data_IF_090885829258
#
_entry.id   IF_090885829258
#
_cell.length_a   1.000
_cell.length_b   1.000
_cell.length_c   1.000
_cell.angle_alpha   90.00
_cell.angle_beta   90.00
_cell.angle_gamma   90.00
#
_symmetry.space_group_name_H-M   'P 1'
#
loop_
_entity.id
_entity.type
_entity.pdbx_description
1 polymer ?
#
# COMPACT_ATOMS: atom_id res chain seq x y z
N UNK A 1 21.48 21.52 8.35
CA UNK A 1 20.26 20.85 8.78
C UNK A 1 20.61 19.04 8.52
N UNK A 2 19.98 18.43 9.28
CA UNK A 2 20.08 17.00 9.11
C UNK A 2 19.25 16.41 7.72
N UNK A 3 19.92 15.81 6.42
CA UNK A 3 19.36 15.61 5.44
C UNK A 3 19.30 13.89 5.71
N UNK A 4 17.62 14.11 4.88
CA UNK A 4 17.02 12.66 5.40
C UNK A 4 16.39 12.02 3.65
N UNK A 5 16.75 11.08 3.18
CA UNK A 5 15.79 10.27 2.47
C UNK A 5 14.66 10.02 2.96
N UNK A 6 13.93 10.69 2.54
CA UNK A 6 12.13 10.21 2.49
C UNK A 6 11.57 9.17 2.03
N UNK A 7 10.92 8.47 1.89
CA UNK A 7 10.12 7.40 0.99
C UNK A 7 8.64 7.47 1.60
N UNK A 8 7.95 7.38 0.87
CA UNK A 8 6.24 6.78 1.18
C UNK A 8 6.20 5.08 0.28
N UNK A 9 5.54 4.45 1.65
CA UNK A 9 4.92 3.26 1.33
C UNK A 9 3.72 2.89 1.67
N UNK A 10 3.03 2.80 0.35
CA UNK A 10 1.74 2.57 0.22
C UNK A 10 1.70 1.03 0.45
N UNK A 11 0.70 0.26 1.23
CA UNK A 11 0.09 -0.90 1.28
C UNK A 11 -0.87 -1.37 1.21
N UNK A 12 -1.60 -2.50 -0.20
CA UNK A 12 -2.61 -2.78 -0.29
C UNK A 12 -2.94 -4.20 0.14
N UNK A 13 -4.22 -4.68 0.44
CA UNK A 13 -4.49 -5.89 0.77
C UNK A 13 -6.09 -6.10 0.77
N UNK A 14 -7.10 -7.10 0.33
CA UNK A 14 -8.32 -7.77 0.28
C UNK A 14 -8.42 -9.15 0.75
N UNK A 15 -9.33 -9.13 1.46
CA UNK A 15 -10.03 -10.63 2.16
C UNK A 15 -11.56 -10.64 1.42
N UNK A 16 -12.08 -11.41 1.69
CA UNK A 16 -13.20 -11.87 1.67
C UNK A 16 -14.44 -11.25 2.38
N UNK A 17 -13.72 -10.72 3.51
CA UNK A 17 -14.68 -9.56 4.37
C UNK A 17 -14.40 -8.13 4.12
N UNK A 18 -13.24 -7.84 3.92
CA UNK A 18 -12.79 -6.28 3.45
C UNK A 18 -11.80 -6.10 2.72
N UNK A 19 -11.55 -4.72 2.52
CA UNK A 19 -10.95 -4.47 1.57
C UNK A 19 -9.66 -2.66 1.95
N UNK A 20 -8.48 -3.29 2.20
CA UNK A 20 -7.85 -1.93 2.81
C UNK A 20 -6.17 -1.24 2.39
N UNK A 21 -6.07 -0.81 3.07
CA UNK A 21 -4.76 0.39 2.83
C UNK A 21 -4.11 0.94 3.77
N UNK A 22 -2.47 0.77 3.92
CA UNK A 22 -1.79 2.00 4.56
C UNK A 22 -0.90 2.54 3.97
N UNK A 23 -0.30 3.74 4.61
CA UNK A 23 0.93 4.72 4.39
C UNK A 23 1.94 4.43 5.03
N UNK A 24 2.59 4.28 4.39
CA UNK A 24 4.03 4.70 5.46
C UNK A 24 5.06 5.23 5.43
N UNK A 25 5.39 6.33 6.46
CA UNK A 25 6.91 7.77 5.99
C UNK A 25 7.73 6.95 6.38
N UNK A 26 8.37 6.49 5.32
CA UNK A 26 10.35 6.16 5.95
C UNK A 26 11.10 6.93 5.55
N UNK A 27 11.44 7.57 6.87
CA UNK A 27 12.77 8.28 6.81
C UNK A 27 14.48 7.57 6.97
N UNK A 28 15.49 8.44 6.35
CA UNK A 28 16.64 7.54 6.68
C UNK A 28 17.87 8.77 7.16
N UNK A 29 18.33 8.97 7.99
CA UNK A 29 18.82 10.00 8.21
C UNK A 29 20.28 9.53 7.51
N UNK A 30 21.42 10.68 7.36
CA UNK A 30 22.63 10.78 7.02
C UNK A 30 23.47 9.65 7.85
N UNK A 31 23.22 9.95 9.01
CA UNK A 31 23.41 8.53 9.36
C UNK A 31 23.48 6.55 9.54
N UNK A 32 22.73 6.66 8.94
CA UNK A 32 21.56 5.30 8.41
C UNK A 32 20.70 5.08 9.54
N UNK A 33 20.42 5.77 10.32
CA UNK A 33 19.20 5.58 11.29
C UNK A 33 17.85 5.71 10.33
N UNK A 34 16.63 4.31 10.94
CA UNK A 34 15.87 4.56 9.86
C UNK A 34 14.64 4.68 10.91
N UNK A 35 14.04 5.46 10.28
CA UNK A 35 12.54 5.54 11.00
C UNK A 35 11.37 4.99 10.24
N UNK A 36 10.14 4.34 11.01
CA UNK A 36 9.10 4.36 9.99
C UNK A 36 8.09 4.55 10.42
N UNK A 37 7.33 5.29 10.42
CA UNK A 37 5.74 5.64 10.80
C UNK A 37 4.70 5.72 10.08
N UNK A 38 3.43 5.00 10.42
CA UNK A 38 2.02 5.00 9.82
C UNK A 38 1.89 6.76 9.86
N UNK A 39 1.63 7.06 8.62
CA UNK A 39 0.81 8.13 8.13
C UNK A 39 -0.34 7.85 8.26
N UNK A 40 -1.10 7.37 7.54
CA UNK A 40 -2.83 6.86 7.44
C UNK A 40 -2.77 5.42 6.99
N UNK A 41 -4.03 4.60 7.53
CA UNK A 41 -4.60 3.82 7.16
C UNK A 41 -6.01 4.25 6.77
N UNK A 42 -6.94 2.85 6.13
CA UNK A 42 -8.04 2.64 5.79
C UNK A 42 -8.78 1.60 5.37
N UNK A 43 -9.69 0.78 5.74
CA UNK A 43 -10.41 -0.20 5.49
C UNK A 43 -12.05 -0.19 4.93
N UNK A 44 -12.18 -1.01 4.14
CA UNK A 44 -13.89 -1.21 3.51
C UNK A 44 -14.09 -2.38 4.29
N UNK A 45 -15.65 -2.53 4.55
CA UNK A 45 -16.22 -3.40 4.99
C UNK A 45 -17.22 -4.37 3.20
N UNK A 46 -16.73 -5.19 2.79
CA UNK A 46 -17.53 -5.75 2.03
C UNK A 46 -18.82 -6.14 1.95
N UNK A 47 -19.79 -5.44 1.19
CA UNK A 47 -21.49 -5.66 1.42
C UNK A 47 -21.63 -7.55 0.94
N UNK A 48 -22.59 -7.93 1.36
CA UNK A 48 -22.63 -9.43 0.95
C UNK A 48 -22.80 -9.77 -0.20
N UNK A 49 -22.99 -8.84 -1.51
CA UNK A 49 -22.76 -9.44 -2.93
C UNK A 49 -21.07 -9.93 -2.56
N UNK A 50 -21.85 -10.95 -4.28
CA UNK A 50 -21.01 -12.11 -4.55
C UNK A 50 -19.70 -10.69 -5.69
N UNK A 51 -18.18 -10.80 -4.80
CA UNK A 51 -17.20 -9.98 -6.06
C UNK A 51 -16.35 -10.90 -5.66
N UNK A 52 -15.54 -11.05 -6.82
CA UNK A 52 -14.47 -12.16 -7.16
C UNK A 52 -12.92 -11.60 -6.10
N UNK A 53 -12.35 -12.37 -5.55
CA UNK A 53 -11.22 -12.08 -4.93
C UNK A 53 -10.06 -10.96 -5.64
N UNK A 54 -9.97 -11.35 -7.18
CA UNK A 54 -9.35 -10.41 -7.59
C UNK A 54 -9.51 -8.73 -7.64
N UNK A 55 -10.99 -8.93 -8.21
CA UNK A 55 -11.92 -7.51 -8.04
C UNK A 55 -11.97 -6.72 -6.55
N UNK A 56 -11.71 -7.42 -5.75
CA UNK A 56 -11.54 -6.80 -4.13
C UNK A 56 -10.46 -6.49 -4.21
N UNK A 57 -8.96 -7.29 -4.12
CA UNK A 57 -7.39 -6.70 -4.33
C UNK A 57 -7.14 -5.37 -5.17
N UNK A 58 -8.35 -5.51 -7.08
CA UNK A 58 -8.00 -4.25 -7.49
C UNK A 58 -8.84 -3.22 -6.37
N UNK A 59 -10.14 -3.66 -5.92
CA UNK A 59 -10.59 -2.48 -5.11
C UNK A 59 -9.76 -2.06 -4.18
N UNK A 60 -8.66 -2.73 -2.99
CA UNK A 60 -8.08 -2.31 -2.56
C UNK A 60 -6.81 -1.23 -2.84
N UNK A 61 -6.33 -1.34 -4.45
CA UNK A 61 -5.29 -0.81 -4.87
C UNK A 61 -5.92 0.95 -5.55
N UNK A 62 -7.09 0.23 -5.45
CA UNK A 62 -8.24 1.81 -5.86
C UNK A 62 -8.07 2.78 -4.86
N UNK A 63 -8.49 2.30 -3.25
CA UNK A 63 -8.31 3.00 -2.29
C UNK A 63 -7.06 3.72 -1.57
N UNK A 64 -5.75 2.93 -1.93
CA UNK A 64 -4.14 2.59 -1.53
C UNK A 64 -4.25 4.18 -2.57
N UNK A 65 -4.72 4.08 -4.16
CA UNK A 65 -4.02 5.53 -4.75
C UNK A 65 -4.86 6.47 -4.70
N UNK A 66 -6.25 6.12 -4.09
CA UNK A 66 -6.62 7.87 -3.57
C UNK A 66 -6.50 8.26 -2.33
N UNK A 67 -6.26 7.28 -1.61
CA UNK A 67 -5.89 7.30 0.26
C UNK A 67 -3.93 8.25 -0.04
N UNK A 68 -3.43 8.07 -0.77
CA UNK A 68 -2.18 8.25 -1.01
C UNK A 68 -2.14 9.93 -1.70
N UNK A 69 -3.41 10.13 -2.81
CA UNK A 69 -3.57 10.98 -3.47
C UNK A 69 -3.49 12.09 -3.11
N UNK A 70 -4.59 11.86 -1.84
CA UNK A 70 -5.09 12.64 -0.19
C UNK A 70 -4.19 12.96 0.40
N UNK A 71 -3.12 12.58 0.84
CA UNK A 71 -2.39 12.58 1.27
C UNK A 71 -1.44 13.69 0.87
N UNK A 72 -0.85 12.91 -0.56
CA UNK A 72 0.30 14.10 -1.05
C UNK A 72 -0.57 15.55 -1.00
N UNK A 73 -1.51 15.51 -1.44
CA UNK A 73 -2.28 16.77 -1.26
C UNK A 73 -2.10 18.37 -0.22
N UNK A 74 -2.21 17.32 0.90
CA UNK A 74 -2.07 17.80 2.22
C UNK A 74 -0.80 18.11 2.69
N UNK A 75 -0.15 16.93 2.34
CA UNK A 75 1.29 17.00 2.89
C UNK A 75 2.45 18.12 2.01
N UNK A 76 2.33 18.67 0.52
CA UNK A 76 2.58 19.59 0.11
C UNK A 76 4.45 19.01 -0.20
N UNK A 77 4.76 17.55 -0.49
CA UNK A 77 5.91 17.33 -0.35
C UNK A 77 6.16 16.63 -2.38
N UNK A 78 6.23 17.59 -3.24
CA UNK A 78 6.44 17.55 -4.65
C UNK A 78 7.44 16.38 -4.84
N UNK A 79 8.14 16.45 -4.27
CA UNK A 79 9.32 14.87 -4.36
C UNK A 79 9.98 13.91 -3.84
N UNK A 80 8.77 13.20 -3.05
CA UNK A 80 9.55 12.09 -2.44
C UNK A 80 9.34 10.91 -3.26
N UNK A 81 10.22 9.97 -3.00
CA UNK A 81 9.92 8.53 -3.63
C UNK A 81 8.90 7.77 -3.47
N UNK A 82 7.91 6.80 -3.77
CA UNK A 82 6.56 6.69 -3.90
C UNK A 82 6.35 4.70 -4.12
N UNK A 83 6.26 4.32 -3.27
CA UNK A 83 6.21 2.78 -3.83
C UNK A 83 4.61 1.91 -3.13
N UNK A 84 4.26 1.46 -3.91
CA UNK A 84 2.79 0.72 -4.31
C UNK A 84 2.81 -0.80 -3.73
N UNK A 85 2.67 -1.50 -2.98
CA UNK A 85 2.40 -2.99 -2.43
C UNK A 85 1.47 -3.56 -2.50
N UNK A 86 1.24 -4.25 -3.55
CA UNK A 86 0.61 -6.01 -3.40
C UNK A 86 0.38 -6.68 -3.59
N UNK A 87 0.55 -8.57 -2.89
CA UNK A 87 0.47 -9.20 -3.03
C UNK A 87 0.07 -10.28 -3.99
N UNK A 88 -1.18 -9.09 -4.65
CA UNK A 88 -1.24 -9.84 -5.93
C UNK A 88 -1.14 -9.74 -7.09
N UNK A 89 -0.47 -11.07 -7.87
CA UNK A 89 0.35 -10.55 -8.69
C UNK A 89 -1.12 -10.25 -10.32
N UNK A 90 -2.22 -10.84 -9.65
CA UNK A 90 -3.40 -10.71 -10.58
C UNK A 90 -3.21 -8.82 -10.93
N UNK A 91 -3.18 -8.03 -9.81
CA UNK A 91 -3.75 -6.81 -9.39
C UNK A 91 -2.32 -5.88 -10.07
N UNK A 92 -1.27 -6.28 -10.11
CA UNK A 92 -0.01 -5.96 -10.57
C UNK A 92 -0.03 -6.09 -12.11
N UNK A 93 -0.28 -7.29 -12.49
CA UNK A 93 -0.17 -7.76 -13.80
C UNK A 93 -1.79 -6.59 -14.43
N UNK A 94 -2.54 -6.45 -14.31
CA UNK A 94 -3.68 -5.01 -14.60
C UNK A 94 -3.16 -4.07 -14.37
N UNK A 95 -2.61 -3.53 -13.64
CA UNK A 95 -2.21 -2.17 -13.71
C UNK A 95 -0.21 -1.45 -14.25
N UNK A 96 0.09 -3.33 -14.29
CA UNK A 96 1.27 -2.56 -15.50
C UNK A 96 1.58 -2.83 -16.91
N UNK A 97 0.26 -3.80 -16.86
CA UNK A 97 -0.01 -4.08 -18.60
C UNK A 97 -1.15 -3.09 -18.82
N UNK A 98 -0.88 -2.69 -20.47
CA UNK A 98 -1.40 -2.46 -21.52
C UNK A 98 -2.28 -3.30 -22.33
N UNK A 99 -3.42 -3.94 -21.82
CA UNK A 99 -4.43 -5.23 -22.38
C UNK A 99 -5.72 -4.63 -22.22
N UNK A 100 -6.45 -5.29 -23.26
CA UNK A 100 -8.12 -5.29 -22.79
C UNK A 100 -8.53 -5.80 -22.44
N UNK A 101 -9.21 -5.09 -21.05
CA UNK A 101 -9.31 -5.28 -19.91
C UNK A 101 -11.14 -5.52 -19.83
N UNK A 102 -12.17 -6.51 -19.25
CA UNK A 102 -12.51 -5.92 -18.35
C UNK A 102 -13.51 -4.55 -18.63
N UNK A 103 -14.54 -4.00 -18.78
CA UNK A 103 -14.71 -2.52 -18.22
C UNK A 103 -14.73 -2.36 -16.89
N UNK A 104 -15.30 -3.34 -15.96
CA UNK A 104 -14.92 -2.81 -14.36
C UNK A 104 -13.64 -2.98 -14.19
N UNK A 105 -12.24 -3.58 -14.31
CA UNK A 105 -10.97 -3.91 -14.35
C UNK A 105 -10.52 -2.45 -14.87
N UNK A 106 -10.53 -2.33 -16.61
CA UNK A 106 -10.14 -0.95 -16.88
C UNK A 106 -10.59 0.39 -16.35
N UNK A 107 -12.01 0.54 -15.80
CA UNK A 107 -12.32 1.87 -14.95
C UNK A 107 -11.40 2.01 -13.64
N UNK A 108 -11.28 0.80 -12.93
CA UNK A 108 -10.31 0.98 -11.97
C UNK A 108 -8.69 1.20 -11.95
N UNK A 109 -8.35 0.48 -13.17
CA UNK A 109 -7.03 0.69 -13.42
C UNK A 109 -6.68 1.99 -14.07
N UNK A 110 -7.53 2.59 -14.88
CA UNK A 110 -7.68 4.08 -14.98
C UNK A 110 -7.68 5.28 -14.55
N UNK A 111 -8.13 4.44 -12.87
CA UNK A 111 -8.24 5.55 -11.69
C UNK A 111 -6.86 5.52 -11.07
N UNK A 112 -6.27 4.38 -10.82
CA UNK A 112 -5.04 4.03 -10.52
C UNK A 112 -4.24 5.32 -11.29
N UNK A 113 -3.84 4.73 -12.44
CA UNK A 113 -2.99 5.20 -13.06
C UNK A 113 -2.61 6.78 -13.52
N UNK A 114 -4.62 7.27 -12.87
CA UNK A 114 -4.67 9.00 -13.00
C UNK A 114 -3.63 9.41 -11.68
N UNK A 115 -3.59 8.51 -10.50
CA UNK A 115 -3.64 8.93 -9.35
C UNK A 115 -1.73 8.47 -8.98
N UNK A 116 -1.49 7.49 -9.63
CA UNK A 116 0.13 6.86 -9.54
C UNK A 116 0.48 6.65 -10.85
N UNK A 117 2.06 6.32 -10.21
CA UNK A 117 3.20 6.06 -11.68
C UNK A 117 2.62 4.21 -11.58
N UNK A 118 2.99 3.70 -12.71
CA UNK A 118 2.37 2.24 -12.95
C UNK A 118 3.38 1.42 -12.55
N UNK A 119 4.73 2.40 -12.49
CA UNK A 119 6.26 2.03 -12.69
C UNK A 119 6.42 1.50 -10.96
N UNK A 120 5.91 2.49 -9.54
CA UNK A 120 6.10 2.41 -8.78
C UNK A 120 5.27 1.49 -7.72
N UNK A 121 4.07 0.65 -8.58
CA UNK A 121 3.65 -0.56 -8.16
C UNK A 121 4.22 -2.11 -8.21
N UNK A 122 4.64 -2.60 -6.83
CA UNK A 122 5.83 -3.53 -6.82
C UNK A 122 5.32 -5.09 -5.82
N UNK A 123 5.34 -5.89 -5.88
CA UNK A 123 5.29 -7.25 -5.35
C UNK A 123 5.78 -7.36 -4.23
N UNK A 124 4.62 -7.86 -3.43
CA UNK A 124 4.95 -7.96 -1.74
C UNK A 124 4.84 -9.61 -1.90
N UNK A 125 5.51 -10.04 -0.97
CA UNK A 125 4.89 -11.72 -0.05
C UNK A 125 4.05 -11.16 0.63
N UNK A 126 2.77 -12.20 0.88
CA UNK A 126 1.78 -11.38 1.51
C UNK A 126 1.89 -11.56 3.14
N UNK A 127 3.07 -12.12 3.52
CA UNK A 127 3.81 -12.70 5.14
C UNK A 127 4.72 -11.38 5.50
N UNK A 128 4.95 -10.73 4.34
CA UNK A 128 5.33 -8.87 4.16
C UNK A 128 4.63 -7.98 4.41
N UNK A 129 3.33 -8.17 3.80
CA UNK A 129 2.26 -6.87 3.81
C UNK A 129 1.79 -6.71 4.97
N UNK A 130 1.55 -5.74 5.56
CA UNK A 130 1.31 -5.16 6.65
C UNK A 130 -0.37 -4.52 6.17
N UNK A 131 -0.94 -4.55 5.04
CA UNK A 131 -2.30 -4.58 5.18
C UNK A 131 -3.08 -5.46 4.98
N UNK A 132 -2.57 -6.14 5.10
CA UNK A 132 -3.38 -7.95 5.52
C UNK A 132 -3.98 -8.03 6.95
N UNK A 133 -3.28 -7.20 7.72
CA UNK A 133 -3.95 -7.43 9.03
C UNK A 133 -5.17 -6.62 9.39
N UNK A 134 -5.53 -5.43 8.56
CA UNK A 134 -6.61 -4.99 8.66
C UNK A 134 -7.81 -5.90 7.74
N UNK A 135 -8.17 -6.35 7.09
CA UNK A 135 -9.03 -6.82 6.36
C UNK A 135 -9.40 -7.97 7.45
N UNK A 136 -8.71 -8.80 8.20
CA UNK A 136 -8.77 -9.69 8.96
C UNK A 136 -9.38 -9.58 10.15
N UNK A 137 -9.53 -8.58 11.17
CA UNK A 137 -9.54 -8.32 12.20
C UNK A 137 -8.74 -8.61 12.97
N UNK A 138 -8.34 -7.38 13.56
CA UNK A 138 -7.10 -7.28 14.68
C UNK A 138 -7.33 -6.53 15.90
N UNK A 139 -7.15 -7.07 17.02
CA UNK A 139 -7.62 -6.74 18.10
C UNK A 139 -6.73 -5.79 18.72
N UNK A 140 -6.97 -4.89 19.87
CA UNK A 140 -5.83 -3.57 20.10
C UNK A 140 -4.63 -4.25 20.42
N UNK A 141 -4.60 -5.36 21.44
CA UNK A 141 -3.64 -5.93 21.81
C UNK A 141 -2.92 -6.48 20.91
N UNK A 142 -3.24 -7.09 20.08
CA UNK A 142 -2.24 -7.60 18.91
C UNK A 142 -1.77 -6.68 18.05
N UNK A 143 -2.13 -6.13 17.34
CA UNK A 143 -1.66 -4.36 16.59
C UNK A 143 -0.18 -3.94 18.36
N UNK A 144 -0.80 -4.00 19.31
CA UNK A 144 0.37 -3.36 20.46
C UNK A 144 1.30 -4.34 20.11
N UNK A 145 1.19 -5.23 20.21
CA UNK A 145 1.57 -6.48 20.66
C UNK A 145 3.30 -6.44 19.33
N UNK A 146 2.57 -6.52 18.02
CA UNK A 146 3.27 -6.72 16.36
C UNK A 146 4.00 -4.76 15.71
N UNK A 147 3.32 -3.88 17.25
CA UNK A 147 4.00 -2.60 16.89
C UNK A 147 3.85 -2.20 15.51
N UNK A 148 2.22 -2.27 15.18
CA UNK A 148 1.88 -2.51 13.61
C UNK A 148 2.19 -0.75 12.83
N UNK A 149 1.74 -0.45 13.78
CA UNK A 149 2.37 1.48 13.05
C UNK A 149 3.89 2.03 13.11
N UNK A 150 4.30 0.58 13.38
CA UNK A 150 5.96 0.80 12.93
C UNK A 150 6.58 -0.08 11.38
N UNK A 151 5.95 -0.47 10.86
CA UNK A 151 5.84 -0.98 9.51
C UNK A 151 6.35 -2.54 9.58
N UNK A 152 6.53 -3.17 8.54
CA UNK A 152 7.24 -4.26 8.30
C UNK A 152 8.77 -4.01 9.04
N UNK A 153 9.59 -5.18 9.20
CA UNK A 153 10.83 -5.09 10.05
C UNK A 153 11.52 -4.87 8.73
N UNK A 154 11.44 -5.66 7.46
CA UNK A 154 12.50 -4.67 6.33
C UNK A 154 12.36 -3.43 5.90
N UNK A 155 11.56 -2.41 5.95
CA UNK A 155 11.38 -1.14 5.96
C UNK A 155 11.98 -0.39 6.88
N UNK A 156 12.48 -1.13 7.83
CA UNK A 156 13.70 -0.30 9.05
C UNK A 156 14.72 -0.66 8.32
N UNK A 157 14.96 -1.17 7.52
CA UNK A 157 16.45 -1.33 7.32
C UNK A 157 17.06 -0.60 6.45
N UNK A 158 18.19 0.04 6.80
CA UNK A 158 18.87 0.95 6.23
C UNK A 158 18.76 1.35 4.25
N UNK A 159 18.94 -0.49 3.72
CA UNK A 159 19.00 -0.52 2.59
C UNK A 159 17.62 -0.92 2.04
N UNK A 160 16.89 -0.61 1.47
CA UNK A 160 15.57 -0.97 0.91
C UNK A 160 15.87 -2.46 0.45
N UNK A 161 15.51 -3.06 1.16
CA UNK A 161 15.66 -4.88 0.79
C UNK A 161 14.41 -5.29 1.21
N UNK A 162 13.33 -5.02 0.25
CA UNK A 162 12.26 -6.22 -0.09
C UNK A 162 12.95 -7.55 -0.39
N UNK A 163 12.67 -8.38 0.29
CA UNK A 163 13.23 -9.83 0.04
C UNK A 163 11.61 -10.20 -0.98
N UNK A 164 12.44 -9.63 -2.15
CA UNK A 164 11.55 -10.47 -3.65
C UNK A 164 11.27 -11.95 -2.91
#
# INVERSE_FOLDING_TARGET
>A
MEEFNLSIHTFVDASKTAYAACIFLRSVSSRGSVTVELLQARSRIIPMKTITIPRLELMAAVIGARLFSSMKQSLKLPYIKTYFWTDSSTVLTWITRREQWSVFVANRISQIRKLTTSEDWLHISTDQNPADILPRGCGPKQLQKCRWWQGPAWLQNPKEQCQL
#
